data_IF_767682041254
#
_entry.id   IF_767682041254
#
_cell.length_a   1.000
_cell.length_b   1.000
_cell.length_c   1.000
_cell.angle_alpha   90.00
_cell.angle_beta   90.00
_cell.angle_gamma   90.00
#
_symmetry.space_group_name_H-M   'P 1'
#
loop_
_entity.id
_entity.type
_entity.pdbx_description
1 polymer ?
#
# COMPACT_ATOMS: atom_id res chain seq x y z
N UNK A 1 14.98 13.16 23.02
CA UNK A 1 14.14 12.86 22.31
C UNK A 1 15.03 12.69 20.82
N UNK A 2 15.22 13.60 20.31
CA UNK A 2 15.74 13.53 18.87
C UNK A 2 16.64 12.23 18.54
N UNK A 3 17.52 11.59 19.59
CA UNK A 3 18.52 10.52 19.19
C UNK A 3 17.56 8.80 19.21
N UNK A 4 16.64 8.69 19.80
CA UNK A 4 15.87 7.78 19.10
C UNK A 4 14.69 7.93 18.15
N UNK A 5 14.41 9.35 17.25
CA UNK A 5 13.84 9.59 16.47
C UNK A 5 14.98 9.33 15.23
N UNK A 6 16.09 9.30 15.55
CA UNK A 6 16.78 9.06 14.34
C UNK A 6 17.14 7.44 14.11
N UNK A 7 17.41 7.07 15.59
CA UNK A 7 17.33 6.02 15.80
C UNK A 7 15.87 4.35 14.87
N UNK A 8 14.90 5.70 14.81
CA UNK A 8 13.80 4.50 14.23
C UNK A 8 14.12 4.69 12.21
N UNK A 9 13.90 6.24 12.33
CA UNK A 9 14.03 6.40 10.58
C UNK A 9 15.17 5.23 10.11
N UNK A 10 16.40 5.42 10.60
CA UNK A 10 17.27 4.21 10.37
C UNK A 10 17.46 3.02 10.40
N UNK A 11 16.79 2.00 11.14
CA UNK A 11 16.12 0.82 11.23
C UNK A 11 15.08 0.60 9.82
N UNK A 12 14.25 1.38 10.01
CA UNK A 12 13.67 1.22 8.77
C UNK A 12 14.03 1.44 7.43
N UNK A 13 14.95 2.49 7.24
CA UNK A 13 15.73 2.70 6.02
C UNK A 13 17.01 1.12 6.11
N UNK A 14 16.79 0.59 6.63
CA UNK A 14 17.66 -0.72 6.90
C UNK A 14 16.90 -2.26 6.17
N UNK A 15 15.68 -1.98 6.90
CA UNK A 15 14.41 -2.73 6.10
C UNK A 15 14.05 -2.91 4.92
N UNK A 16 13.77 -1.68 4.68
CA UNK A 16 13.33 -1.09 3.35
C UNK A 16 14.83 -2.10 2.13
N UNK A 17 15.88 -1.65 2.72
CA UNK A 17 16.90 -1.89 1.85
C UNK A 17 17.11 -3.48 1.79
N UNK A 18 16.73 -4.33 2.65
CA UNK A 18 16.96 -5.67 3.11
C UNK A 18 15.74 -6.27 2.35
N UNK A 19 14.34 -5.87 1.82
CA UNK A 19 13.44 -6.14 1.56
C UNK A 19 13.46 -5.88 -0.05
N UNK A 20 13.79 -5.31 -0.92
CA UNK A 20 14.52 -5.14 -2.23
C UNK A 20 13.31 -3.97 -2.46
N UNK A 21 13.03 -3.28 -1.77
CA UNK A 21 12.27 -2.21 -2.08
C UNK A 21 12.73 -1.39 -2.68
N UNK A 22 12.03 0.03 -3.37
CA UNK A 22 12.08 0.43 -3.99
C UNK A 22 12.89 1.77 -3.12
N UNK A 23 14.25 2.67 -3.56
CA UNK A 23 15.23 3.47 -2.96
C UNK A 23 14.33 4.61 -2.67
N UNK A 24 13.81 5.03 -1.68
CA UNK A 24 13.02 6.09 -0.79
C UNK A 24 14.29 7.26 -0.23
N UNK A 25 13.65 8.72 -0.79
CA UNK A 25 14.65 9.38 -0.13
C UNK A 25 14.72 9.45 1.49
N UNK A 26 16.60 10.34 2.15
CA UNK A 26 16.25 10.12 3.60
C UNK A 26 15.39 11.25 4.12
N UNK A 27 14.81 11.80 3.47
CA UNK A 27 13.19 12.99 3.99
C UNK A 27 12.05 12.21 3.93
N UNK A 28 11.99 11.09 3.13
CA UNK A 28 10.32 10.10 3.15
C UNK A 28 10.68 9.73 4.62
N UNK A 29 11.47 9.02 4.98
CA UNK A 29 11.93 8.24 6.08
C UNK A 29 11.51 9.09 7.53
N UNK A 30 11.86 10.15 7.74
CA UNK A 30 11.56 11.33 8.57
C UNK A 30 10.33 11.53 8.43
N UNK A 31 9.63 11.51 7.27
CA UNK A 31 7.89 12.07 6.99
C UNK A 31 7.37 10.73 7.80
N UNK A 32 7.49 9.60 7.31
CA UNK A 32 6.43 8.78 7.74
C UNK A 32 6.15 8.35 9.68
N UNK A 33 7.43 9.10 10.11
CA UNK A 33 7.26 9.37 11.53
C UNK A 33 6.33 11.02 12.09
N UNK A 34 5.98 11.72 10.73
CA UNK A 34 5.32 12.48 11.31
C UNK A 34 3.63 12.20 11.19
N UNK A 35 2.68 13.14 11.38
CA UNK A 35 1.14 12.72 11.13
C UNK A 35 0.42 12.92 9.71
N UNK A 36 1.83 13.15 8.86
CA UNK A 36 1.42 13.32 7.53
C UNK A 36 1.14 11.56 6.85
N UNK A 37 0.99 10.62 7.17
CA UNK A 37 0.80 9.37 6.72
C UNK A 37 0.19 9.01 7.95
N UNK A 38 -0.73 7.62 7.67
CA UNK A 38 -1.26 6.44 8.21
C UNK A 38 0.07 5.34 8.39
N UNK A 39 1.00 5.50 9.19
CA UNK A 39 2.08 4.26 9.74
C UNK A 39 1.81 3.45 10.19
N UNK A 40 2.17 2.13 10.44
CA UNK A 40 1.51 0.83 11.47
C UNK A 40 3.04 0.28 11.04
N UNK A 41 3.64 -0.37 12.09
CA UNK A 41 4.33 -1.19 12.23
C UNK A 41 4.03 -2.11 13.09
N UNK A 42 4.45 -3.53 12.41
CA UNK A 42 4.06 -4.71 13.76
C UNK A 42 5.81 -5.18 14.53
N UNK A 43 5.48 -4.84 15.95
CA UNK A 43 6.70 -5.59 16.44
C UNK A 43 6.36 -5.91 17.42
N UNK A 44 8.14 -6.84 17.27
CA UNK A 44 7.97 -7.88 18.68
C UNK A 44 9.22 -7.94 19.27
N UNK A 45 9.02 -7.35 20.69
CA UNK A 45 10.61 -6.42 21.13
C UNK A 45 10.82 -5.57 20.94
N UNK A 46 12.02 -5.05 20.18
CA UNK A 46 12.67 -4.03 19.47
C UNK A 46 12.84 -4.73 18.05
N UNK A 47 12.27 -5.86 17.50
CA UNK A 47 12.14 -5.86 15.85
C UNK A 47 11.05 -5.66 15.48
N UNK A 48 11.32 -4.72 14.17
CA UNK A 48 9.82 -4.51 13.35
C UNK A 48 9.93 -5.68 12.31
N UNK A 49 8.85 -6.49 12.20
CA UNK A 49 8.53 -7.46 11.74
C UNK A 49 7.54 -7.30 10.47
N UNK A 50 7.02 -5.77 10.30
CA UNK A 50 6.63 -5.30 9.42
C UNK A 50 6.08 -3.94 9.29
N UNK A 51 5.77 -3.39 8.45
CA UNK A 51 5.31 -1.88 7.98
C UNK A 51 4.56 -1.48 7.25
N UNK A 52 3.41 -0.82 6.76
CA UNK A 52 2.12 -0.59 5.96
C UNK A 52 2.27 1.47 6.23
N UNK A 53 2.76 2.32 5.11
CA UNK A 53 2.46 3.31 4.89
C UNK A 53 1.58 3.88 3.78
N UNK A 54 0.25 4.49 4.43
CA UNK A 54 -0.76 5.04 3.69
C UNK A 54 -0.81 6.47 3.75
N UNK A 55 -0.24 7.35 2.17
CA UNK A 55 -1.53 8.83 2.22
C UNK A 55 -2.97 8.44 1.88
N UNK A 56 -3.67 9.36 2.45
CA UNK A 56 -4.57 9.88 1.96
C UNK A 56 -4.74 10.68 1.26
N UNK A 57 -5.08 10.64 -0.30
CA UNK A 57 -4.93 11.84 -1.26
C UNK A 57 -6.51 12.20 -1.53
N UNK A 58 -6.27 13.59 -1.89
CA UNK A 58 -7.26 14.31 -2.52
C UNK A 58 -7.39 13.59 -3.83
N UNK A 59 -8.97 14.19 -4.50
CA UNK A 59 -8.73 13.51 -6.03
C UNK A 59 -7.87 14.43 -7.09
N UNK A 60 -7.95 15.69 -6.56
CA UNK A 60 -7.23 16.96 -7.07
C UNK A 60 -5.69 16.70 -7.08
N UNK A 61 -4.61 15.88 -6.35
CA UNK A 61 -3.39 15.95 -6.26
C UNK A 61 -3.10 14.49 -6.26
N UNK A 62 -3.94 13.37 -7.07
CA UNK A 62 -3.71 12.52 -7.94
C UNK A 62 -2.76 13.24 -9.51
N UNK A 63 -2.03 12.19 -9.64
CA UNK A 63 -1.33 12.36 -10.83
C UNK A 63 -2.19 12.32 -12.04
N UNK A 64 -1.73 12.79 -13.01
CA UNK A 64 -2.55 12.72 -14.51
C UNK A 64 -2.96 11.03 -14.64
N UNK A 65 -1.81 10.46 -14.69
CA UNK A 65 -1.75 9.03 -14.64
C UNK A 65 -3.04 7.81 -13.83
N UNK A 66 -2.69 8.59 -12.65
CA UNK A 66 -3.35 7.85 -11.32
C UNK A 66 -5.14 8.84 -11.58
N UNK A 67 -4.87 9.40 -11.73
CA UNK A 67 -6.66 10.06 -12.40
C UNK A 67 -6.95 9.48 -13.46
N UNK A 68 -6.57 9.60 -14.35
CA UNK A 68 -7.29 8.62 -15.38
C UNK A 68 -7.93 7.20 -15.03
N UNK A 69 -7.21 6.70 -14.24
CA UNK A 69 -7.41 5.50 -14.26
C UNK A 69 -8.79 4.95 -12.84
N UNK A 70 -8.48 6.02 -11.69
CA UNK A 70 -9.07 6.11 -11.04
C UNK A 70 -10.20 7.13 -11.01
N UNK A 71 -10.77 8.13 -12.14
CA UNK A 71 -11.54 9.48 -11.89
C UNK A 71 -12.91 8.55 -12.61
N UNK A 72 -12.84 7.21 -12.86
CA UNK A 72 -14.18 6.72 -13.20
C UNK A 72 -15.50 6.57 -11.94
N UNK A 73 -14.42 6.08 -10.54
CA UNK A 73 -15.04 6.12 -9.30
C UNK A 73 -14.97 6.84 -8.38
N UNK A 74 -13.44 7.53 -8.25
CA UNK A 74 -13.09 8.39 -6.83
C UNK A 74 -12.96 9.71 -7.22
N UNK A 75 -14.05 10.34 -7.99
CA UNK A 75 -13.86 11.69 -8.86
C UNK A 75 -14.37 13.02 -7.59
N UNK A 76 -15.09 12.24 -6.63
CA UNK A 76 -15.34 13.13 -5.56
C UNK A 76 -15.46 12.92 -3.53
N UNK A 77 -13.79 11.75 -4.07
CA UNK A 77 -13.80 11.13 -2.60
C UNK A 77 -12.22 10.83 -2.27
N UNK A 78 -11.89 10.92 -1.24
CA UNK A 78 -10.51 11.06 -0.79
C UNK A 78 -9.93 9.34 -1.48
N UNK A 79 -8.89 9.02 -1.32
CA UNK A 79 -8.45 7.54 -1.61
C UNK A 79 -7.15 7.40 -1.21
N UNK A 80 -7.11 6.28 -0.35
CA UNK A 80 -6.08 5.77 0.06
C UNK A 80 -5.06 5.30 -0.61
N UNK A 81 -3.82 6.01 -0.52
CA UNK A 81 -2.57 4.88 -1.62
C UNK A 81 -1.90 4.75 -0.36
N UNK A 82 -1.60 3.03 -0.73
CA UNK A 82 -0.25 2.34 -0.24
C UNK A 82 0.84 2.79 -0.63
N UNK A 83 1.85 3.49 -0.17
CA UNK A 83 3.28 3.90 -0.48
C UNK A 83 4.04 2.77 -0.43
N UNK A 84 4.13 1.93 0.59
CA UNK A 84 4.97 0.74 1.28
C UNK A 84 3.97 -0.64 1.99
N UNK A 85 4.24 -1.41 1.44
CA UNK A 85 3.82 -2.72 2.47
C UNK A 85 4.91 -3.67 2.32
N UNK A 86 5.81 -3.91 3.31
CA UNK A 86 7.07 -4.77 4.10
C UNK A 86 6.56 -5.38 5.24
N UNK A 87 7.17 -6.87 5.05
CA UNK A 87 7.25 -7.94 5.77
C UNK A 87 8.34 -8.92 5.82
N UNK A 88 9.00 -8.52 6.85
CA UNK A 88 10.26 -9.43 7.28
C UNK A 88 10.21 -10.59 6.66
N UNK A 89 11.28 -11.29 5.77
CA UNK A 89 11.13 -12.25 5.09
C UNK A 89 10.62 -13.40 6.00
N UNK A 90 11.33 -13.83 7.26
CA UNK A 90 11.06 -15.09 8.01
C UNK A 90 9.61 -15.04 8.62
N UNK A 91 9.09 -13.90 8.25
CA UNK A 91 7.61 -13.29 8.75
C UNK A 91 6.51 -13.41 7.24
N UNK A 92 7.05 -13.07 6.92
CA UNK A 92 6.45 -13.42 5.18
C UNK A 92 5.32 -14.69 5.06
N UNK A 93 3.98 -14.54 4.54
CA UNK A 93 3.46 -16.13 4.12
C UNK A 93 2.55 -16.60 5.59
N UNK A 94 3.15 -16.04 7.17
CA UNK A 94 2.46 -15.64 8.06
C UNK A 94 1.60 -14.34 7.88
N UNK A 95 0.47 -14.16 8.43
CA UNK A 95 -1.04 -13.46 8.17
C UNK A 95 -0.53 -12.09 8.48
N UNK A 96 0.89 -11.57 8.80
CA UNK A 96 1.41 -9.90 8.99
C UNK A 96 1.14 -9.12 8.18
N UNK A 97 1.10 -9.26 6.69
CA UNK A 97 0.71 -8.64 5.82
C UNK A 97 -0.60 -7.71 5.75
N UNK A 98 -1.92 -9.36 6.06
CA UNK A 98 -3.05 -9.13 6.01
C UNK A 98 -3.47 -8.04 7.46
N UNK A 99 -2.99 -8.67 8.01
CA UNK A 99 -3.46 -8.03 9.73
C UNK A 99 -2.82 -6.69 9.57
N UNK A 100 -1.28 -6.14 8.95
CA UNK A 100 -0.87 -4.66 8.97
C UNK A 100 -2.10 -4.22 7.85
N UNK A 101 -2.74 -4.74 7.07
CA UNK A 101 -3.59 -4.02 6.13
C UNK A 101 -4.88 -4.09 6.38
N UNK A 102 -5.41 -5.12 7.43
CA UNK A 102 -6.99 -5.06 8.04
C UNK A 102 -6.80 -3.73 9.06
N UNK A 103 -5.34 -3.76 9.82
CA UNK A 103 -5.17 -2.79 11.28
C UNK A 103 -5.41 -1.08 10.95
N UNK A 104 -4.57 -1.23 9.43
CA UNK A 104 -4.56 0.37 8.87
C UNK A 104 -5.95 0.56 8.04
N UNK A 105 -6.72 -0.04 7.90
CA UNK A 105 -7.93 0.09 6.97
C UNK A 105 -9.21 0.19 8.16
N UNK A 106 -9.37 -0.21 9.34
CA UNK A 106 -9.71 0.18 10.49
C UNK A 106 -9.95 1.68 10.99
N UNK A 107 -8.45 1.43 10.95
CA UNK A 107 -7.82 3.25 11.45
C UNK A 107 -7.92 4.51 10.51
N UNK A 108 -7.94 4.35 8.68
CA UNK A 108 -8.27 4.74 7.92
C UNK A 108 -9.51 5.26 7.82
N UNK A 109 -10.38 4.71 8.18
CA UNK A 109 -11.90 4.26 7.75
C UNK A 109 -12.81 5.44 8.37
N UNK A 110 -12.35 6.36 9.09
CA UNK A 110 -12.82 7.51 9.46
C UNK A 110 -12.87 9.14 8.67
N UNK A 111 -11.56 8.75 8.03
CA UNK A 111 -10.96 9.81 6.55
C UNK A 111 -11.45 10.05 5.78
N UNK A 112 -11.50 8.30 4.99
CA UNK A 112 -12.09 7.92 3.71
C UNK A 112 -13.21 7.77 3.74
N UNK A 113 -13.82 8.66 2.39
CA UNK A 113 -15.21 9.10 2.40
C UNK A 113 -15.65 7.51 1.76
N UNK A 114 -15.12 6.81 0.89
CA UNK A 114 -15.02 5.92 -0.02
C UNK A 114 -14.19 5.04 -0.01
N UNK A 115 -14.34 3.47 0.55
CA UNK A 115 -13.07 2.31 0.83
C UNK A 115 -12.28 2.08 -0.22
N UNK A 116 -11.70 2.69 -0.86
CA UNK A 116 -11.15 2.99 -1.71
C UNK A 116 -9.63 3.28 -1.65
N UNK A 117 -8.92 1.98 -1.64
CA UNK A 117 -7.50 2.08 -1.46
C UNK A 117 -6.63 1.67 -2.97
N UNK A 118 -5.52 2.43 -3.59
CA UNK A 118 -4.85 1.82 -4.30
C UNK A 118 -3.17 1.46 -4.49
N UNK A 119 -2.06 0.62 -5.17
CA UNK A 119 -0.97 0.84 -4.87
C UNK A 119 -0.40 0.40 -6.29
N UNK A 120 1.02 1.08 -6.16
CA UNK A 120 1.47 0.28 -7.60
C UNK A 120 2.52 -1.16 -7.00
N UNK A 121 2.50 -2.22 -7.86
CA UNK A 121 3.43 -3.07 -7.70
C UNK A 121 4.21 -3.19 -8.68
N UNK A 122 5.85 -3.53 -8.94
CA UNK A 122 6.48 -3.54 -10.02
C UNK A 122 6.14 -4.77 -11.12
N UNK A 123 5.92 -4.39 -12.52
CA UNK A 123 5.62 -5.66 -12.75
C UNK A 123 6.58 -6.57 -12.95
N UNK A 124 7.84 -6.95 -12.64
CA UNK A 124 8.81 -7.72 -12.76
C UNK A 124 8.67 -8.40 -11.04
N UNK A 125 8.16 -7.72 -10.12
CA UNK A 125 7.74 -8.17 -8.89
C UNK A 125 6.55 -8.72 -8.74
N UNK A 126 6.00 -9.96 -8.93
CA UNK A 126 5.22 -10.60 -9.33
C UNK A 126 4.12 -11.39 -7.73
N UNK A 127 5.25 -11.34 -6.82
CA UNK A 127 5.40 -11.84 -5.68
C UNK A 127 4.18 -11.80 -4.44
N UNK A 128 3.71 -10.07 -4.70
CA UNK A 128 2.74 -9.76 -3.77
C UNK A 128 1.57 -9.63 -4.84
N UNK A 129 1.16 -10.37 -6.32
CA UNK A 129 -0.12 -9.86 -6.73
C UNK A 129 -1.37 -11.15 -6.00
N UNK A 130 -0.61 -12.04 -5.92
CA UNK A 130 -1.74 -13.15 -5.34
C UNK A 130 -2.02 -12.71 -4.33
N UNK A 131 -1.57 -12.20 -3.60
CA UNK A 131 -2.06 -11.61 -2.09
C UNK A 131 -2.96 -10.31 -2.02
N UNK A 132 -2.66 -9.66 -3.05
CA UNK A 132 -3.63 -8.20 -2.95
C UNK A 132 -5.04 -8.56 -3.75
N UNK A 133 -4.89 -9.49 -5.06
CA UNK A 133 -6.31 -10.27 -5.37
C UNK A 133 -6.98 -10.91 -4.36
N UNK A 134 -6.08 -11.79 -3.37
CA UNK A 134 -7.31 -12.36 -2.27
C UNK A 134 -7.69 -11.54 -1.67
N UNK A 135 -7.02 -10.48 -1.29
CA UNK A 135 -7.94 -9.36 -0.57
C UNK A 135 -9.03 -8.39 -1.52
N UNK A 136 -8.70 -8.29 -2.37
CA UNK A 136 -9.65 -7.95 -3.29
C UNK A 136 -10.95 -8.54 -3.15
N UNK A 137 -11.03 -9.99 -3.12
CA UNK A 137 -12.09 -10.95 -3.54
C UNK A 137 -12.96 -10.73 -2.13
N UNK A 138 -12.09 -10.99 -1.04
CA UNK A 138 -12.76 -10.98 0.66
C UNK A 138 -12.99 -9.49 1.22
N UNK A 139 -12.93 -8.34 0.85
CA UNK A 139 -13.18 -6.82 1.39
C UNK A 139 -14.20 -6.00 0.76
N UNK A 140 -15.12 -5.70 1.52
CA UNK A 140 -15.95 -4.48 0.69
C UNK A 140 -15.24 -3.11 0.37
N UNK A 141 -14.11 -3.41 0.42
CA UNK A 141 -13.17 -2.24 -0.46
C UNK A 141 -12.35 -2.41 -1.33
N UNK A 142 -12.49 -1.24 -2.25
CA UNK A 142 -12.27 -1.20 -3.50
C UNK A 142 -10.76 -1.01 -3.70
N UNK A 143 -9.96 -2.74 -3.74
CA UNK A 143 -8.63 -2.41 -4.17
C UNK A 143 -8.36 -2.22 -5.49
N UNK A 144 -7.89 -1.10 -6.04
CA UNK A 144 -6.66 -1.12 -7.13
C UNK A 144 -5.51 -1.58 -7.13
N UNK A 145 -4.82 -2.29 -7.93
CA UNK A 145 -3.67 -2.71 -8.37
C UNK A 145 -3.56 -2.17 -9.45
N UNK A 146 -1.95 -1.07 -9.53
CA UNK A 146 -1.77 -0.63 -10.66
C UNK A 146 0.34 -1.06 -10.68
N UNK A 147 -0.24 -2.22 -12.10
CA UNK A 147 1.10 -2.26 -12.43
C UNK A 147 2.23 -1.29 -12.96
N UNK A 148 3.61 -1.58 -12.69
CA UNK A 148 4.53 -0.72 -12.62
C UNK A 148 5.60 -1.76 -13.60
N UNK A 149 5.53 -1.12 -15.09
CA UNK A 149 6.32 -2.05 -15.78
C UNK A 149 7.72 -0.98 -15.63
N UNK A 150 8.99 -1.26 -15.40
CA UNK A 150 10.19 -0.59 -15.67
C UNK A 150 11.03 -0.90 -16.97
N UNK A 151 10.38 -0.22 -17.94
CA UNK A 151 11.61 0.05 -19.04
C UNK A 151 12.88 0.61 -18.88
N UNK A 152 14.05 0.52 -19.09
CA UNK A 152 15.22 1.70 -18.97
C UNK A 152 14.64 3.46 -19.42
N UNK A 153 13.59 3.51 -20.16
CA UNK A 153 13.00 5.07 -20.24
C UNK A 153 11.68 5.27 -19.48
N UNK A 154 12.12 5.90 -18.22
CA UNK A 154 10.52 6.14 -17.48
C UNK A 154 9.51 6.40 -18.02
N UNK A 155 9.03 5.61 -18.82
CA UNK A 155 7.41 5.61 -19.01
C UNK A 155 6.75 4.42 -18.62
N UNK A 156 5.71 4.91 -17.79
CA UNK A 156 5.08 3.83 -17.23
C UNK A 156 3.73 2.90 -18.44
N UNK A 157 4.05 2.07 -18.31
CA UNK A 157 2.81 1.22 -18.81
C UNK A 157 1.79 0.48 -17.88
N UNK A 158 1.00 0.96 -17.84
CA UNK A 158 -0.23 0.99 -16.71
C UNK A 158 -1.22 -0.46 -17.13
N UNK A 159 -0.88 -1.28 -16.80
CA UNK A 159 -2.26 -2.54 -17.03
C UNK A 159 -2.90 -2.30 -15.60
N UNK A 160 -4.44 -1.68 -15.68
CA UNK A 160 -5.43 -1.69 -14.40
C UNK A 160 -5.86 -3.07 -14.92
N UNK A 161 -5.63 -4.07 -13.81
CA UNK A 161 -6.62 -5.08 -13.47
C UNK A 161 -8.23 -4.71 -12.92
N UNK A 162 -8.83 -4.12 -13.47
CA UNK A 162 -10.25 -3.54 -13.24
C UNK A 162 -11.32 -5.03 -13.62
N UNK A 163 -10.80 -6.17 -12.81
CA UNK A 163 -11.87 -6.86 -13.30
C UNK A 163 -12.94 -7.12 -12.34
N UNK A 164 -14.53 -6.66 -12.79
CA UNK A 164 -15.57 -6.31 -11.76
C UNK A 164 -15.55 -7.89 -11.54
N UNK A 165 -15.42 -7.78 -9.90
CA UNK A 165 -16.54 -9.61 -9.36
C UNK A 165 -18.10 -8.97 -9.29
N UNK A 166 -18.88 -9.66 -10.25
CA UNK A 166 -19.98 -9.90 -10.45
C UNK A 166 -19.96 -11.12 -9.66
N UNK A 167 -20.73 -11.29 -8.16
CA UNK A 167 -20.89 -12.73 -7.83
C UNK A 167 -21.34 -13.79 -8.79
N UNK A 168 -20.98 -14.71 -8.97
CA UNK A 168 -21.34 -15.78 -9.53
C UNK A 168 -22.65 -16.23 -8.99
N UNK A 169 -23.73 -16.00 -9.76
CA UNK A 169 -25.33 -16.89 -9.60
C UNK A 169 -25.25 -18.06 -8.61
N UNK A 170 -24.51 -18.61 -8.24
CA UNK A 170 -24.53 -20.29 -8.23
C UNK A 170 -24.17 -20.57 -6.35
N UNK A 171 -24.14 -19.48 -5.94
CA UNK A 171 -24.22 -20.02 -4.50
C UNK A 171 -24.97 -19.07 -3.71
N UNK A 172 -26.55 -19.98 -4.33
CA UNK A 172 -27.67 -20.44 -3.25
C UNK A 172 -28.12 -21.63 -3.50
N UNK A 173 -27.70 -22.76 -2.92
CA UNK A 173 -27.80 -23.36 -2.32
C UNK A 173 -28.63 -23.11 -0.58
#
# INVERSE_FOLDING_TARGET
MNSVFESLSLKIQSLFKEWGHIEYHHSWFREIETHRYYSVAAVKGDEILGILVLEIKEPSSLSKEDREILSTRFVKNKIGYILSLGVAENYRRVAFASFLLNNLMRSAHSDISEKGFYLHVLSTNFQPIPFYDKKRGSTSSLFVLLLCHQRETKRWIHICICHQWRPSPLDSL
#
